data_IF_384948758546
#
_entry.id   IF_384948758546
#
_cell.length_a   1.000
_cell.length_b   1.000
_cell.length_c   1.000
_cell.angle_alpha   90.00
_cell.angle_beta   90.00
_cell.angle_gamma   90.00
#
_symmetry.space_group_name_H-M   'P 1'
#
loop_
_entity.id
_entity.type
_entity.pdbx_description
1 polymer ?
#
# COMPACT_ATOMS: atom_id res chain seq x y z
N UNK A 1 7.00 43.33 -14.77
CA UNK A 1 8.31 42.52 -15.24
C UNK A 1 9.54 42.67 -14.92
N UNK A 2 9.77 42.52 -13.14
CA UNK A 2 10.67 43.81 -13.03
C UNK A 2 12.35 43.46 -13.02
N UNK A 3 12.80 42.03 -12.97
CA UNK A 3 13.95 41.67 -13.26
C UNK A 3 13.96 40.63 -14.60
N UNK A 4 13.86 40.63 -15.69
CA UNK A 4 14.19 39.68 -17.15
C UNK A 4 15.79 38.84 -16.45
N UNK A 5 15.67 37.70 -17.02
CA UNK A 5 17.07 37.30 -16.64
C UNK A 5 17.56 36.76 -15.33
N UNK A 6 16.89 37.33 -14.35
CA UNK A 6 17.56 36.55 -13.26
C UNK A 6 17.54 35.18 -13.21
N UNK A 7 17.26 34.56 -13.75
CA UNK A 7 16.90 33.23 -13.40
C UNK A 7 17.74 32.68 -14.10
N UNK A 8 18.77 33.20 -15.30
CA UNK A 8 19.49 32.38 -16.17
C UNK A 8 20.78 31.69 -15.52
N UNK A 9 21.79 31.97 -14.43
CA UNK A 9 22.46 31.74 -14.24
C UNK A 9 22.15 30.56 -13.21
N UNK A 10 21.05 30.31 -12.24
CA UNK A 10 20.35 28.64 -12.17
C UNK A 10 19.94 28.13 -13.15
N UNK A 11 19.89 28.28 -14.12
CA UNK A 11 19.36 27.87 -15.91
C UNK A 11 20.40 26.98 -16.28
N UNK A 12 21.44 28.09 -16.36
CA UNK A 12 22.84 27.30 -16.70
C UNK A 12 23.36 26.41 -15.97
N UNK A 13 23.30 26.46 -14.63
CA UNK A 13 24.01 25.90 -13.50
C UNK A 13 23.25 24.45 -13.39
N UNK A 14 21.72 24.26 -13.75
CA UNK A 14 20.58 23.29 -13.99
C UNK A 14 21.20 22.18 -15.06
N UNK A 15 21.33 22.77 -16.24
CA UNK A 15 21.83 22.07 -17.56
C UNK A 15 22.82 21.29 -17.35
N UNK A 16 23.96 21.75 -16.55
CA UNK A 16 25.10 20.74 -16.68
C UNK A 16 25.16 19.57 -15.42
N UNK A 17 24.02 20.06 -14.44
CA UNK A 17 23.96 18.97 -13.89
C UNK A 17 23.20 17.51 -13.97
N UNK A 18 23.32 16.21 -13.43
CA UNK A 18 22.31 15.57 -13.34
C UNK A 18 20.53 15.36 -13.30
N UNK A 19 19.56 14.67 -14.32
CA UNK A 19 18.75 14.96 -14.00
C UNK A 19 18.51 14.27 -12.55
N UNK A 20 17.51 15.00 -12.16
CA UNK A 20 16.78 13.99 -10.70
C UNK A 20 15.78 13.04 -11.16
N UNK A 21 15.50 12.43 -12.30
CA UNK A 21 14.11 11.91 -12.78
C UNK A 21 15.25 10.39 -12.70
N UNK A 22 14.31 9.34 -12.36
CA UNK A 22 14.72 7.53 -12.22
C UNK A 22 14.14 6.95 -13.63
N UNK A 23 14.74 6.14 -14.29
CA UNK A 23 14.19 5.36 -15.48
C UNK A 23 13.13 4.37 -15.06
N UNK A 24 12.28 4.85 -14.78
CA UNK A 24 10.77 3.83 -14.41
C UNK A 24 10.26 3.54 -15.55
N UNK A 25 10.07 1.90 -15.98
CA UNK A 25 9.76 0.90 -15.07
C UNK A 25 11.27 0.10 -14.81
N UNK A 26 12.48 0.40 -15.59
CA UNK A 26 13.75 -0.33 -15.65
C UNK A 26 14.43 0.05 -14.38
N UNK A 27 14.94 1.01 -13.83
CA UNK A 27 15.16 1.33 -12.35
C UNK A 27 14.20 1.31 -11.51
N UNK A 28 13.83 0.18 -10.40
CA UNK A 28 12.80 0.47 -9.63
C UNK A 28 12.94 1.62 -8.21
N UNK A 29 11.58 2.26 -8.38
CA UNK A 29 11.91 3.04 -7.04
C UNK A 29 12.70 2.28 -5.37
N UNK A 30 13.10 3.30 -4.89
CA UNK A 30 13.79 2.76 -3.53
C UNK A 30 12.60 2.91 -2.27
N UNK A 31 12.38 1.84 -1.64
CA UNK A 31 11.20 1.67 -0.79
C UNK A 31 11.64 2.00 0.94
N UNK A 32 11.07 2.66 1.46
CA UNK A 32 11.63 2.69 2.83
C UNK A 32 11.18 2.02 3.61
N UNK A 33 11.88 1.71 4.53
CA UNK A 33 11.59 0.11 5.22
C UNK A 33 9.72 -0.25 6.08
N UNK A 34 9.64 1.34 6.15
CA UNK A 34 7.95 0.69 7.01
C UNK A 34 6.94 1.75 5.95
N UNK A 35 7.56 1.44 4.77
CA UNK A 35 6.43 1.99 3.77
C UNK A 35 4.86 0.76 3.89
N UNK A 36 4.04 1.67 3.70
CA UNK A 36 2.19 0.92 4.22
C UNK A 36 2.29 0.72 2.72
N UNK A 37 2.58 -0.05 2.17
CA UNK A 37 1.81 -0.58 0.62
C UNK A 37 0.61 -2.20 0.97
N UNK A 38 0.81 -3.16 0.36
CA UNK A 38 -0.32 -3.99 -0.17
C UNK A 38 -0.52 -4.99 1.48
N UNK A 39 -1.51 -4.85 1.97
CA UNK A 39 -1.62 -5.64 2.94
C UNK A 39 -1.78 -6.79 2.85
N UNK A 40 -0.71 -7.99 3.50
CA UNK A 40 -0.82 -9.82 3.93
C UNK A 40 -1.51 -9.84 4.95
N UNK A 41 -1.93 -10.90 4.48
CA UNK A 41 -2.97 -11.13 5.66
C UNK A 41 -2.36 -13.27 5.59
N UNK A 42 -2.07 -13.46 7.28
CA UNK A 42 -1.75 -14.50 7.58
C UNK A 42 -3.04 -15.32 8.17
N UNK A 43 -3.39 -16.44 7.25
CA UNK A 43 -4.36 -17.01 7.88
C UNK A 43 -4.35 -18.09 9.23
N UNK A 44 -2.88 -18.84 9.36
CA UNK A 44 -2.78 -19.19 10.25
C UNK A 44 -2.26 -18.48 11.58
N UNK A 45 -2.07 -17.50 11.74
CA UNK A 45 -1.86 -16.70 12.68
C UNK A 45 -3.29 -15.78 13.10
N UNK A 46 -4.24 -15.93 12.17
CA UNK A 46 -5.34 -15.20 12.44
C UNK A 46 -6.39 -16.07 13.32
N UNK A 47 -6.88 -15.38 14.47
CA UNK A 47 -8.29 -16.26 15.25
C UNK A 47 -9.14 -15.65 15.12
N UNK A 48 -10.10 -14.51 14.16
CA UNK A 48 -11.05 -14.30 13.82
C UNK A 48 -12.01 -13.12 14.29
N UNK A 49 -11.33 -12.63 15.40
CA UNK A 49 -11.53 -11.93 16.36
C UNK A 49 -12.23 -10.64 15.42
N UNK A 50 -11.89 -10.28 14.25
CA UNK A 50 -13.10 -9.11 13.53
C UNK A 50 -12.55 -7.94 14.19
N UNK A 51 -11.34 -7.06 15.08
CA UNK A 51 -10.71 -6.20 15.55
C UNK A 51 -10.42 -5.48 13.97
N UNK A 52 -9.78 -5.85 13.50
CA UNK A 52 -9.39 -5.25 12.08
C UNK A 52 -10.25 -4.27 11.43
N UNK A 53 -11.46 -5.30 11.14
CA UNK A 53 -13.03 -4.61 10.56
C UNK A 53 -13.32 -3.74 11.21
N UNK A 54 -13.70 -3.72 12.56
CA UNK A 54 -14.39 -2.59 13.27
C UNK A 54 -13.30 -1.20 13.11
N UNK A 55 -12.07 -1.59 13.28
CA UNK A 55 -11.04 -0.25 13.40
C UNK A 55 -10.76 -0.25 11.29
N UNK A 56 -11.24 -0.93 11.03
CA UNK A 56 -10.70 0.14 9.70
C UNK A 56 -11.89 1.35 9.05
N UNK A 57 -11.01 2.50 9.21
CA UNK A 57 -12.34 3.47 9.02
C UNK A 57 -12.93 3.82 7.65
N UNK A 58 -12.25 2.89 6.26
CA UNK A 58 -12.88 2.81 5.17
C UNK A 58 -13.67 1.57 5.11
N UNK A 59 -13.83 0.69 6.36
CA UNK A 59 -14.20 -0.69 6.05
C UNK A 59 -13.63 -1.55 4.70
N UNK A 60 -13.03 -1.36 4.32
CA UNK A 60 -12.25 -2.43 3.22
C UNK A 60 -11.31 -3.39 3.74
N UNK A 61 -11.79 -4.41 4.64
CA UNK A 61 -11.50 -5.32 4.88
C UNK A 61 -12.83 -6.30 5.58
N UNK A 62 -12.64 -7.43 5.16
CA UNK A 62 -13.25 -8.98 5.48
C UNK A 62 -12.69 -9.77 6.03
N UNK A 63 -13.09 -10.48 7.11
CA UNK A 63 -12.37 -11.49 7.48
C UNK A 63 -14.20 -12.72 7.59
N UNK A 64 -13.78 -13.78 6.77
CA UNK A 64 -15.16 -14.65 7.21
C UNK A 64 -14.35 -16.12 7.54
N UNK A 65 -14.75 -17.16 8.42
CA UNK A 65 -13.98 -18.36 8.17
C UNK A 65 -14.29 -19.28 7.04
N UNK A 66 -13.64 -20.08 6.85
CA UNK A 66 -13.70 -21.20 5.82
C UNK A 66 -13.76 -22.50 6.30
N UNK A 67 -14.07 -23.55 5.31
CA UNK A 67 -14.66 -24.88 5.26
C UNK A 67 -13.63 -25.48 6.57
N UNK A 68 -12.64 -25.07 7.07
CA UNK A 68 -11.36 -25.89 7.09
C UNK A 68 -11.60 -25.28 8.81
N UNK A 69 -11.59 -26.05 10.36
CA UNK A 69 -11.94 -25.59 11.48
C UNK A 69 -10.72 -24.59 11.86
N UNK A 70 -10.79 -23.19 11.94
CA UNK A 70 -9.94 -22.53 12.65
C UNK A 70 -8.99 -21.62 11.87
N UNK A 71 -9.37 -21.67 10.11
CA UNK A 71 -8.83 -20.86 9.31
C UNK A 71 -9.74 -19.93 8.80
N UNK A 72 -9.25 -18.81 8.71
CA UNK A 72 -9.68 -17.11 7.61
C UNK A 72 -9.34 -16.96 6.82
N UNK A 73 -10.45 -16.64 6.01
CA UNK A 73 -9.67 -15.72 4.81
C UNK A 73 -10.00 -14.52 5.23
N UNK A 74 -9.47 -13.41 4.25
CA UNK A 74 -9.70 -12.51 4.41
C UNK A 74 -10.01 -11.67 2.91
N UNK A 75 -10.57 -11.14 2.85
CA UNK A 75 -11.36 -9.96 1.65
C UNK A 75 -10.69 -8.95 1.62
N UNK A 76 -9.94 -8.08 0.72
CA UNK A 76 -9.71 -6.87 0.74
C UNK A 76 -10.49 -5.70 -0.25
N UNK A 77 -10.72 -4.69 -0.16
CA UNK A 77 -11.45 -4.22 -1.38
C UNK A 77 -10.24 -2.95 -1.44
N UNK A 78 -9.29 -2.96 -2.38
CA UNK A 78 -8.19 -2.00 -2.70
C UNK A 78 -8.71 -0.70 -3.29
N UNK A 79 -9.86 -0.84 -3.79
CA UNK A 79 -10.43 0.53 -3.89
C UNK A 79 -10.72 1.50 -3.16
N UNK A 80 -11.56 1.01 -1.77
CA UNK A 80 -11.88 1.67 -0.67
C UNK A 80 -10.21 1.94 0.42
N UNK A 81 -9.73 0.97 0.20
CA UNK A 81 -8.14 0.90 1.56
C UNK A 81 -7.42 2.17 1.43
N UNK A 82 -7.56 2.94 2.07
CA UNK A 82 -6.64 4.31 2.00
C UNK A 82 -5.35 3.77 2.79
N UNK A 83 -4.85 3.22 3.01
CA UNK A 83 -3.22 2.14 3.20
C UNK A 83 -3.11 2.75 4.67
N UNK A 84 -3.86 3.00 5.78
CA UNK A 84 -3.54 3.70 6.82
C UNK A 84 -2.95 2.81 7.93
N UNK A 85 -2.81 1.61 7.76
CA UNK A 85 -1.95 0.26 8.12
C UNK A 85 -2.78 0.26 9.52
N UNK A 86 -3.57 0.72 10.01
CA UNK A 86 -4.49 0.72 11.47
C UNK A 86 -4.85 -0.85 11.49
N UNK A 87 -5.17 -1.44 10.52
CA UNK A 87 -5.51 -3.05 10.95
C UNK A 87 -4.44 -3.88 11.22
N UNK A 88 -3.07 -3.21 10.86
CA UNK A 88 -1.85 -4.20 10.84
C UNK A 88 -1.79 -3.91 12.59
N UNK A 89 -1.62 -2.76 12.50
CA UNK A 89 -1.71 -2.21 14.26
C UNK A 89 -2.12 -2.54 15.22
N UNK A 90 -3.37 -2.51 15.28
CA UNK A 90 -5.10 -3.15 16.07
C UNK A 90 -5.18 -4.70 15.77
N UNK A 91 -4.50 -5.77 15.60
CA UNK A 91 -4.20 -6.88 15.16
C UNK A 91 -3.36 -7.45 16.76
N UNK A 92 -4.19 -8.40 17.42
CA UNK A 92 -3.43 -8.35 18.59
C UNK A 92 -2.82 -10.71 17.95
N UNK A 93 -2.89 -10.60 17.25
CA UNK A 93 -1.75 -12.12 16.21
C UNK A 93 -1.29 -11.70 15.56
N UNK A 94 -0.80 -10.36 14.89
CA UNK A 94 -0.10 -9.51 14.39
C UNK A 94 -0.22 -10.61 12.82
N UNK A 95 -1.73 -10.98 12.25
CA UNK A 95 -1.74 -11.58 11.61
C UNK A 95 -1.71 -10.66 9.80
N UNK A 96 -2.00 -9.50 10.37
CA UNK A 96 -1.67 -8.29 9.23
C UNK A 96 -0.56 -7.66 9.09
N UNK A 97 -0.18 -7.66 8.03
CA UNK A 97 1.51 -6.70 7.68
C UNK A 97 1.12 -6.08 6.25
N UNK A 98 1.54 -4.82 6.90
CA UNK A 98 2.08 -4.22 5.17
C UNK A 98 3.76 -4.52 4.66
N UNK A 99 3.26 -4.66 3.41
CA UNK A 99 4.41 -5.11 2.46
C UNK A 99 4.42 -3.79 1.59
N UNK A 100 6.25 -3.86 0.97
CA UNK A 100 6.47 -2.74 0.08
C UNK A 100 6.10 -2.51 -1.69
N UNK A 101 4.87 -3.79 -1.92
CA UNK A 101 4.17 -3.92 -2.67
C UNK A 101 2.89 -2.68 -3.11
N UNK A 102 3.36 -1.81 -4.13
CA UNK A 102 2.48 -0.99 -4.59
C UNK A 102 2.21 -0.34 -6.09
N UNK A 103 2.76 -1.32 -6.74
CA UNK A 103 2.32 -1.16 -8.21
C UNK A 103 0.79 -2.33 -8.11
N UNK A 104 0.07 -2.17 -7.69
CA UNK A 104 -1.58 -2.93 -7.59
C UNK A 104 -2.48 -2.31 -8.75
N UNK A 105 -2.26 -1.66 -9.81
CA UNK A 105 -3.14 -1.13 -10.54
C UNK A 105 -3.69 -1.82 -11.32
N UNK A 106 -5.33 -2.05 -11.63
CA UNK A 106 -5.77 -2.87 -12.29
C UNK A 106 -7.12 -2.04 -13.02
N UNK A 107 -6.93 -2.62 -14.65
CA UNK A 107 -8.28 -1.62 -15.46
C UNK A 107 -9.79 -2.16 -15.18
N UNK A 108 -10.35 -3.58 -14.39
CA UNK A 108 -11.46 -3.39 -13.80
C UNK A 108 -11.15 -3.63 -12.40
N UNK A 109 -12.42 -2.86 -11.89
CA UNK A 109 -13.17 -2.71 -10.49
C UNK A 109 -12.87 -4.45 -9.77
N UNK A 110 -13.77 -5.08 -10.22
CA UNK A 110 -13.70 -6.29 -9.54
C UNK A 110 -12.56 -6.60 -9.24
N UNK A 111 -11.17 -6.38 -9.65
CA UNK A 111 -9.43 -7.12 -9.67
C UNK A 111 -9.09 -6.31 -8.80
N UNK A 112 -9.71 -5.62 -8.17
CA UNK A 112 -9.03 -4.97 -6.39
C UNK A 112 -9.96 -5.13 -5.67
N UNK A 113 -10.57 -6.17 -5.75
CA UNK A 113 -10.95 -6.76 -4.48
C UNK A 113 -10.48 -8.01 -4.40
N UNK A 114 -9.73 -7.85 -3.60
CA UNK A 114 -8.33 -9.12 -3.40
C UNK A 114 -8.81 -10.09 -2.19
N UNK A 115 -9.06 -11.77 -2.49
CA UNK A 115 -9.19 -12.60 -1.72
C UNK A 115 -7.52 -12.88 -1.28
N UNK A 116 -7.94 -13.43 0.06
CA UNK A 116 -6.38 -14.29 0.77
C UNK A 116 -6.62 -15.16 1.77
N UNK A 117 -6.11 -16.36 1.71
CA UNK A 117 -6.36 -17.23 2.48
C UNK A 117 -5.47 -17.61 3.15
#
# INVERSE_FOLDING_TARGET
>A
MKHPGKMVPEVIKSLFKKPATTSYPKEKAMIPKNFRGKIKFDSQACIGCKICMRDCPAKAVQISPTDKEKVFKAKFYLDRCIYCAQCVDSCPRKALKSSSEFELAHYDREKLEEDQE
#
